data_IF_100208194247
#
_entry.id   IF_100208194247
#
_cell.length_a   1.000
_cell.length_b   1.000
_cell.length_c   1.000
_cell.angle_alpha   90.00
_cell.angle_beta   90.00
_cell.angle_gamma   90.00
#
_symmetry.space_group_name_H-M   'P 1'
#
loop_
_entity.id
_entity.type
_entity.pdbx_description
1 polymer ?
#
# COMPACT_ATOMS: atom_id res chain seq x y z
N UNK A 1 -32.17 -10.57 -18.89
CA UNK A 1 -31.71 -10.15 -16.87
C UNK A 1 -31.45 -8.67 -17.42
N UNK A 2 -31.85 -7.87 -16.09
CA UNK A 2 -32.02 -6.59 -16.36
C UNK A 2 -30.43 -6.12 -16.01
N UNK A 3 -29.69 -4.47 -16.43
CA UNK A 3 -28.57 -3.92 -16.52
C UNK A 3 -28.14 -3.81 -15.30
N UNK A 4 -28.64 -4.09 -14.64
CA UNK A 4 -28.19 -3.36 -12.59
C UNK A 4 -27.82 -4.94 -11.83
N UNK A 5 -28.60 -5.92 -12.21
CA UNK A 5 -28.30 -7.01 -11.85
C UNK A 5 -27.61 -7.90 -12.58
N UNK A 6 -27.25 -7.20 -13.75
CA UNK A 6 -25.70 -7.82 -14.85
C UNK A 6 -24.88 -7.07 -14.07
N UNK A 7 -24.71 -6.22 -13.95
CA UNK A 7 -23.33 -5.57 -13.18
C UNK A 7 -22.96 -5.93 -11.64
N UNK A 8 -24.20 -6.04 -11.09
CA UNK A 8 -23.45 -6.60 -9.85
C UNK A 8 -23.06 -8.24 -10.10
N UNK A 9 -24.13 -8.94 -11.10
CA UNK A 9 -23.17 -10.56 -11.24
C UNK A 9 -21.39 -10.36 -11.61
N UNK A 10 -21.68 -9.49 -12.71
CA UNK A 10 -20.11 -9.32 -12.36
C UNK A 10 -19.18 -8.52 -12.35
N UNK A 11 -19.57 -8.02 -11.07
CA UNK A 11 -18.64 -7.42 -10.07
C UNK A 11 -18.65 -8.15 -9.11
N UNK A 12 -19.48 -9.28 -8.56
CA UNK A 12 -19.19 -10.26 -7.81
C UNK A 12 -18.05 -11.79 -8.35
N UNK A 13 -18.32 -11.79 -9.76
CA UNK A 13 -17.40 -12.88 -10.57
C UNK A 13 -15.93 -11.74 -10.79
N UNK A 14 -16.00 -10.51 -10.63
CA UNK A 14 -14.47 -10.01 -10.36
C UNK A 14 -14.00 -9.74 -9.54
N UNK A 15 -15.25 -9.78 -7.74
CA UNK A 15 -14.77 -10.34 -7.16
C UNK A 15 -13.60 -11.52 -6.82
N UNK A 16 -14.31 -12.50 -7.36
CA UNK A 16 -14.12 -14.30 -6.87
C UNK A 16 -13.03 -14.28 -7.96
N UNK A 17 -12.99 -14.00 -8.66
CA UNK A 17 -11.53 -14.57 -10.25
C UNK A 17 -10.50 -13.61 -10.14
N UNK A 18 -10.87 -12.18 -9.20
CA UNK A 18 -9.53 -10.78 -9.99
C UNK A 18 -9.64 -10.34 -11.25
N UNK A 19 -10.35 -11.05 -12.33
CA UNK A 19 -10.71 -10.63 -13.81
C UNK A 19 -11.75 -11.40 -14.17
N UNK A 20 -12.55 -10.78 -15.20
CA UNK A 20 -13.26 -11.48 -16.37
C UNK A 20 -12.47 -10.99 -17.83
N UNK A 21 -13.30 -11.97 -18.73
CA UNK A 21 -13.06 -12.06 -19.81
C UNK A 21 -13.96 -11.70 -20.43
N UNK A 22 -14.43 -10.92 -21.69
CA UNK A 22 -16.03 -10.13 -21.77
C UNK A 22 -16.57 -11.16 -22.67
N UNK A 23 -15.93 -12.28 -23.27
CA UNK A 23 -16.15 -13.27 -24.22
C UNK A 23 -16.80 -14.37 -23.42
N UNK A 24 -16.17 -14.71 -22.43
CA UNK A 24 -16.65 -15.41 -20.97
C UNK A 24 -17.99 -15.22 -20.38
N UNK A 25 -17.92 -13.69 -20.18
CA UNK A 25 -18.99 -12.95 -20.06
C UNK A 25 -20.35 -13.27 -20.87
N UNK A 26 -20.19 -12.85 -21.85
CA UNK A 26 -21.25 -12.96 -23.02
C UNK A 26 -21.54 -14.40 -23.24
N UNK A 27 -21.11 -15.37 -23.38
CA UNK A 27 -21.36 -16.72 -23.10
C UNK A 27 -22.36 -17.20 -21.98
N UNK A 28 -21.50 -16.52 -20.85
CA UNK A 28 -22.36 -16.83 -19.75
C UNK A 28 -23.95 -16.19 -19.74
N UNK A 29 -23.86 -14.85 -20.11
CA UNK A 29 -24.93 -14.16 -19.64
C UNK A 29 -26.26 -14.31 -21.04
N UNK A 30 -25.65 -15.09 -22.05
CA UNK A 30 -26.42 -15.32 -23.15
C UNK A 30 -26.53 -13.92 -24.08
N UNK A 31 -25.28 -12.68 -23.77
CA UNK A 31 -25.51 -11.54 -24.49
C UNK A 31 -24.63 -11.17 -25.30
N UNK A 32 -24.79 -10.24 -26.41
CA UNK A 32 -23.73 -9.57 -27.16
C UNK A 32 -22.33 -9.39 -26.60
N UNK A 33 -21.08 -9.59 -27.30
CA UNK A 33 -20.18 -8.81 -26.64
C UNK A 33 -19.88 -7.60 -26.74
N UNK A 34 -20.39 -7.25 -27.34
CA UNK A 34 -20.68 -5.39 -27.65
C UNK A 34 -21.59 -4.79 -26.29
N UNK A 35 -22.34 -5.73 -26.02
CA UNK A 35 -23.36 -5.34 -25.07
C UNK A 35 -22.32 -5.31 -23.89
N UNK A 36 -22.08 -6.56 -23.49
CA UNK A 36 -21.08 -6.52 -22.14
C UNK A 36 -19.45 -5.61 -22.14
N UNK A 37 -19.20 -5.58 -23.28
CA UNK A 37 -18.13 -4.33 -23.58
C UNK A 37 -18.77 -2.93 -23.26
N UNK A 38 -20.00 -2.68 -23.66
CA UNK A 38 -20.75 -1.49 -22.75
C UNK A 38 -20.64 -1.32 -21.46
N UNK A 39 -21.28 -2.32 -21.29
CA UNK A 39 -21.35 -2.50 -19.48
C UNK A 39 -20.05 -2.24 -18.42
N UNK A 40 -19.12 -2.94 -19.31
CA UNK A 40 -17.64 -2.48 -18.39
C UNK A 40 -17.41 -1.69 -18.71
N UNK A 41 -17.59 -1.13 -20.07
CA UNK A 41 -17.29 0.65 -20.76
C UNK A 41 -18.05 1.94 -19.34
N UNK A 42 -19.15 1.50 -18.89
CA UNK A 42 -19.79 2.34 -17.75
C UNK A 42 -19.93 2.07 -16.56
N UNK A 43 -19.24 0.85 -16.17
CA UNK A 43 -18.62 0.82 -14.91
C UNK A 43 -17.27 0.63 -14.69
N UNK A 44 -16.63 1.06 -15.80
CA UNK A 44 -14.88 1.52 -15.42
C UNK A 44 -15.20 2.83 -15.52
N UNK A 45 -16.38 3.96 -16.24
CA UNK A 45 -16.26 5.25 -16.08
C UNK A 45 -17.20 5.84 -14.08
N UNK A 46 -17.70 4.69 -13.92
CA UNK A 46 -18.21 4.70 -12.57
C UNK A 46 -17.27 3.88 -11.70
N UNK A 47 -15.94 3.44 -12.19
CA UNK A 47 -15.16 3.61 -11.12
C UNK A 47 -14.97 2.53 -10.19
N UNK A 48 -16.20 1.44 -10.69
CA UNK A 48 -16.10 -0.18 -10.30
C UNK A 48 -15.04 -1.10 -10.62
N UNK A 49 -14.17 -1.00 -12.03
CA UNK A 49 -13.32 -1.78 -12.43
C UNK A 49 -12.38 -1.26 -13.53
N UNK A 50 -11.33 -1.66 -14.02
CA UNK A 50 -10.52 -1.38 -14.82
C UNK A 50 -10.62 -2.18 -16.38
N UNK A 51 -11.05 -1.39 -17.08
CA UNK A 51 -10.91 -2.42 -18.57
C UNK A 51 -9.61 -2.55 -19.48
N UNK A 52 -10.02 -3.31 -19.78
CA UNK A 52 -8.44 -4.54 -20.40
C UNK A 52 -8.97 -4.47 -22.30
N UNK A 53 -8.34 -5.19 -23.33
CA UNK A 53 -8.76 -5.00 -24.72
C UNK A 53 -9.43 -6.40 -24.77
N UNK A 54 -9.53 -6.84 -23.33
CA UNK A 54 -10.55 -8.14 -23.62
C UNK A 54 -11.26 -8.58 -22.62
N UNK A 55 -11.84 -7.10 -21.59
CA UNK A 55 -12.21 -7.71 -20.45
C UNK A 55 -12.25 -6.85 -19.30
N UNK A 56 -12.24 -7.18 -18.30
CA UNK A 56 -11.67 -6.66 -16.63
C UNK A 56 -10.76 -7.22 -16.06
N UNK A 57 -10.22 -6.25 -14.71
CA UNK A 57 -9.52 -6.44 -13.55
C UNK A 57 -10.04 -5.13 -12.61
N UNK A 58 -10.25 -6.04 -11.58
CA UNK A 58 -10.47 -5.23 -10.26
C UNK A 58 -9.79 -4.14 -10.22
N UNK A 59 -10.17 -2.87 -9.54
CA UNK A 59 -9.33 -1.69 -9.73
C UNK A 59 -8.41 -1.87 -8.71
N UNK A 60 -8.70 -2.75 -7.27
CA UNK A 60 -7.50 -3.07 -6.47
C UNK A 60 -6.20 -3.72 -6.73
N UNK A 61 -6.44 -4.49 -8.11
CA UNK A 61 -5.12 -5.13 -9.24
C UNK A 61 -4.53 -4.10 -9.84
N UNK A 62 -5.50 -2.67 -10.43
CA UNK A 62 -4.75 -1.37 -10.64
C UNK A 62 -4.01 -0.44 -10.33
N UNK A 63 -4.81 -0.42 -8.95
CA UNK A 63 -4.56 0.66 -7.48
C UNK A 63 -3.10 -0.03 -7.14
N UNK A 64 -2.85 -1.41 -7.53
CA UNK A 64 -1.24 -1.99 -7.09
C UNK A 64 -0.37 -1.56 -8.15
N UNK A 65 -0.75 -1.01 -9.57
CA UNK A 65 0.14 -0.38 -10.40
C UNK A 65 0.69 1.14 -10.27
N UNK A 66 0.28 1.68 -9.67
CA UNK A 66 0.48 3.06 -9.54
C UNK A 66 -0.84 3.77 -8.39
N UNK A 67 -0.77 3.38 -7.21
CA UNK A 67 -1.81 4.40 -6.06
C UNK A 67 -1.31 5.60 -6.09
N UNK A 68 -2.09 6.49 -6.41
CA UNK A 68 -2.16 7.55 -6.37
C UNK A 68 -1.42 8.29 -4.88
N UNK A 69 -0.28 8.62 -4.48
CA UNK A 69 -0.10 8.69 -3.16
C UNK A 69 -0.80 9.28 -2.01
N UNK A 70 -1.87 10.26 -2.34
CA UNK A 70 -3.24 10.84 -1.62
C UNK A 70 -4.00 9.68 -1.25
N UNK A 71 -4.07 8.51 -1.93
CA UNK A 71 -5.11 7.17 -1.67
C UNK A 71 -4.31 6.26 -1.27
N UNK A 72 -2.99 6.01 -0.86
CA UNK A 72 -2.04 5.23 -0.16
C UNK A 72 -2.40 5.65 1.36
N UNK A 73 -3.01 6.96 1.80
CA UNK A 73 -2.72 7.22 3.22
C UNK A 73 -4.49 7.62 3.68
N UNK A 74 -5.02 7.35 3.20
CA UNK A 74 -6.66 8.01 3.10
C UNK A 74 -6.98 6.71 4.57
N UNK A 75 -8.01 7.30 5.30
CA UNK A 75 -8.36 6.50 6.45
C UNK A 75 -7.89 4.72 6.51
N UNK A 76 -7.12 4.82 7.52
CA UNK A 76 -6.60 3.57 8.12
C UNK A 76 -7.60 2.64 8.87
N UNK A 77 -7.08 1.48 8.08
CA UNK A 77 -8.14 0.51 8.98
C UNK A 77 -8.32 0.52 10.56
N UNK A 78 -8.85 -0.03 11.27
CA UNK A 78 -9.14 -0.12 13.01
C UNK A 78 -7.88 -1.09 12.80
N UNK A 79 -7.79 -2.15 12.40
CA UNK A 79 -6.95 -3.07 12.08
C UNK A 79 -5.33 -2.44 12.02
N UNK A 80 -5.49 -1.52 11.12
CA UNK A 80 -3.79 -0.99 11.07
C UNK A 80 -3.84 -0.50 11.69
N UNK A 81 -4.85 0.44 12.83
CA UNK A 81 -4.37 1.38 13.24
C UNK A 81 -3.65 1.05 14.86
N UNK A 82 -4.48 -0.61 15.09
CA UNK A 82 -4.22 -1.20 16.75
C UNK A 82 -2.37 -1.58 16.19
N UNK A 83 -2.30 -1.98 15.06
CA UNK A 83 -0.96 -2.41 15.19
C UNK A 83 0.01 -1.74 15.03
N UNK A 84 -0.35 -0.55 14.76
CA UNK A 84 -0.16 0.89 14.35
C UNK A 84 0.41 1.67 15.82
N UNK A 85 -0.92 1.45 16.73
CA UNK A 85 -0.35 1.74 18.33
C UNK A 85 0.50 0.86 18.98
N UNK A 86 0.61 -0.14 18.80
CA UNK A 86 1.47 -1.66 19.25
C UNK A 86 2.96 -1.16 18.96
N UNK A 87 2.85 -1.11 17.54
CA UNK A 87 4.39 -0.81 17.04
C UNK A 87 5.25 0.66 17.84
N UNK A 88 4.73 1.72 17.40
CA UNK A 88 4.79 2.57 17.90
C UNK A 88 5.08 2.62 19.75
N UNK A 89 4.49 1.98 20.05
CA UNK A 89 5.01 1.39 21.80
C UNK A 89 6.11 1.11 22.26
N UNK A 90 6.79 0.41 21.00
CA UNK A 90 8.44 -0.25 20.91
C UNK A 90 9.50 1.01 20.96
N UNK A 91 9.33 2.54 20.59
CA UNK A 91 9.96 3.32 20.69
C UNK A 91 10.68 4.17 21.72
N UNK A 92 11.52 4.06 21.90
CA UNK A 92 12.26 4.59 23.56
C UNK A 92 12.74 5.65 22.86
N UNK A 93 13.47 6.28 23.98
CA UNK A 93 14.48 7.77 23.92
C UNK A 93 15.81 7.18 23.56
N UNK A 94 16.41 7.91 22.79
CA UNK A 94 17.60 7.73 21.78
C UNK A 94 17.46 6.94 20.91
N UNK A 95 16.41 6.05 20.75
CA UNK A 95 16.38 5.17 19.40
C UNK A 95 16.51 5.83 17.73
N UNK A 96 17.42 4.70 17.45
CA UNK A 96 17.53 5.12 15.84
C UNK A 96 16.73 4.45 15.09
N UNK A 97 15.32 4.93 14.44
CA UNK A 97 14.61 3.96 13.94
C UNK A 97 14.34 4.12 12.10
N UNK A 98 14.11 2.74 11.91
CA UNK A 98 13.09 3.05 10.22
C UNK A 98 11.85 3.07 10.26
N UNK A 99 11.59 4.36 9.21
CA UNK A 99 9.98 4.31 9.15
C UNK A 99 9.82 4.30 7.60
N UNK A 100 9.56 2.93 6.87
CA UNK A 100 9.48 3.59 5.11
C UNK A 100 7.86 4.13 5.17
N UNK A 101 7.82 4.08 3.58
CA UNK A 101 6.65 4.43 3.22
C UNK A 101 5.16 3.53 2.42
N UNK A 102 4.42 3.45 3.54
CA UNK A 102 3.19 2.55 3.64
C UNK A 102 2.11 3.25 4.33
N UNK A 103 1.39 2.79 4.22
CA UNK A 103 -0.12 2.85 4.64
C UNK A 103 -0.18 3.06 5.90
N UNK A 104 0.50 2.04 7.07
CA UNK A 104 0.78 1.37 7.85
C UNK A 104 1.84 2.29 8.94
N UNK A 105 2.90 2.69 8.07
CA UNK A 105 3.41 3.34 8.28
C UNK A 105 2.95 4.86 9.04
N UNK A 106 2.31 5.46 8.12
CA UNK A 106 1.69 6.79 8.26
C UNK A 106 0.76 6.56 9.58
N UNK A 107 -0.06 5.75 9.37
CA UNK A 107 -1.08 5.00 10.78
C UNK A 107 -0.01 5.05 11.98
N UNK A 108 1.10 4.79 12.28
CA UNK A 108 2.26 5.15 13.04
C UNK A 108 2.52 6.44 13.66
N UNK A 109 2.40 7.46 12.99
CA UNK A 109 2.76 8.55 13.22
C UNK A 109 1.52 9.19 14.14
N UNK A 110 0.11 8.68 14.63
CA UNK A 110 -0.82 9.35 15.40
C UNK A 110 -0.26 8.54 17.02
N UNK A 111 0.62 7.56 17.05
CA UNK A 111 0.80 7.36 18.28
C UNK A 111 2.12 7.56 18.57
N UNK A 112 3.22 8.45 17.98
CA UNK A 112 4.63 8.12 18.10
C UNK A 112 4.79 8.89 19.52
N UNK A 113 6.04 7.90 20.67
CA UNK A 113 5.87 8.56 22.05
C UNK A 113 6.21 10.29 21.90
N UNK A 114 6.17 10.77 22.60
CA UNK A 114 6.80 12.14 23.37
C UNK A 114 8.47 12.10 24.08
N UNK A 115 8.93 11.09 23.12
CA UNK A 115 10.54 11.26 23.70
C UNK A 115 11.63 11.52 22.61
N UNK A 116 12.70 12.08 22.49
CA UNK A 116 13.56 12.21 22.06
C UNK A 116 14.30 11.03 20.92
N UNK A 117 13.93 10.73 19.71
CA UNK A 117 14.86 9.95 18.87
C UNK A 117 14.58 10.31 17.31
N UNK A 118 15.54 9.54 16.69
CA UNK A 118 16.01 9.48 15.52
C UNK A 118 14.88 9.01 14.11
N UNK A 119 14.43 9.30 12.84
CA UNK A 119 13.89 8.52 12.29
C UNK A 119 14.56 8.52 10.91
N UNK A 120 14.70 7.40 10.28
CA UNK A 120 15.10 7.43 8.86
C UNK A 120 14.17 7.18 8.18
N UNK A 121 13.61 7.52 6.62
CA UNK A 121 12.48 7.46 6.16
C UNK A 121 12.91 7.20 4.90
N UNK A 122 12.55 6.49 3.88
CA UNK A 122 12.85 6.42 2.86
C UNK A 122 11.22 7.16 1.63
N UNK A 123 10.48 7.95 2.35
CA UNK A 123 9.04 8.45 1.78
C UNK A 123 9.39 9.71 2.57
N UNK A 124 8.77 10.79 1.05
CA UNK A 124 8.83 12.57 1.12
C UNK A 124 7.69 12.19 2.11
N UNK A 125 6.74 11.79 1.91
CA UNK A 125 5.23 11.99 3.17
C UNK A 125 5.60 11.41 4.54
N UNK A 126 5.92 10.84 4.66
CA UNK A 126 6.46 10.48 6.12
C UNK A 126 7.71 11.36 6.09
N UNK A 127 8.39 12.07 5.97
CA UNK A 127 9.47 12.82 6.12
C UNK A 127 8.31 13.99 6.17
N UNK A 128 7.71 14.82 5.50
CA UNK A 128 6.97 15.57 5.33
C UNK A 128 5.88 15.77 6.50
N UNK A 129 5.07 14.83 7.03
CA UNK A 129 4.90 14.82 8.22
C UNK A 129 5.91 14.70 9.84
N UNK A 130 6.95 14.35 9.50
CA UNK A 130 7.19 14.26 10.87
C UNK A 130 8.62 15.74 11.54
N UNK A 131 8.62 16.50 10.02
CA UNK A 131 9.25 17.68 9.96
C UNK A 131 8.82 18.78 11.40
N UNK A 132 6.79 18.71 11.61
CA UNK A 132 6.54 19.01 12.04
C UNK A 132 6.92 18.68 13.76
N UNK A 133 7.21 17.93 14.21
CA UNK A 133 7.99 17.23 15.24
C UNK A 133 9.02 17.84 15.82
N UNK A 134 9.18 18.18 16.48
CA UNK A 134 10.49 19.04 17.52
C UNK A 134 11.37 18.04 18.01
N UNK A 135 10.72 17.11 18.74
CA UNK A 135 11.22 15.84 19.34
C UNK A 135 12.12 14.82 18.37
N UNK A 136 11.75 14.72 17.32
CA UNK A 136 12.13 13.59 16.33
C UNK A 136 12.95 14.52 14.67
N UNK A 137 14.59 13.82 15.33
CA UNK A 137 15.46 14.03 14.07
C UNK A 137 15.26 13.30 12.68
N UNK A 138 15.06 13.68 11.73
CA UNK A 138 14.35 12.97 10.87
C UNK A 138 15.39 12.80 9.69
N UNK A 139 15.73 12.03 9.00
CA UNK A 139 16.92 11.92 7.56
C UNK A 139 16.16 10.76 6.49
N UNK A 140 15.81 11.84 5.68
CA UNK A 140 15.32 11.39 4.59
C UNK A 140 16.20 10.90 3.33
N UNK A 141 16.60 9.48 2.87
CA UNK A 141 16.63 9.13 2.38
C UNK A 141 16.89 9.87 1.33
N UNK A 142 18.02 10.19 0.17
CA UNK A 142 17.80 10.53 -0.79
C UNK A 142 17.82 9.71 -2.21
N UNK A 143 17.47 9.72 -3.45
CA UNK A 143 17.49 9.09 -4.47
C UNK A 143 16.66 8.73 -5.67
N UNK A 144 15.99 8.42 -6.87
CA UNK A 144 15.14 8.75 -7.44
C UNK A 144 13.93 8.14 -6.66
N UNK A 145 13.16 8.97 -6.57
CA UNK A 145 11.21 9.56 -6.45
C UNK A 145 10.95 8.77 -7.51
N UNK A 146 9.84 7.59 -6.70
CA UNK A 146 8.73 6.66 -7.27
C UNK A 146 7.86 7.76 -7.18
N UNK A 147 6.77 7.35 -8.21
CA UNK A 147 5.36 7.97 -8.23
C UNK A 147 4.51 8.15 -6.84
N UNK A 148 4.63 7.15 -5.94
CA UNK A 148 4.65 7.04 -4.81
C UNK A 148 5.04 7.94 -3.60
N UNK A 149 6.45 8.29 -4.39
CA UNK A 149 6.84 9.27 -2.94
C UNK A 149 8.12 8.54 -2.63
N UNK A 150 8.32 6.92 -2.42
CA UNK A 150 9.20 6.61 -2.17
C UNK A 150 10.02 6.39 -2.62
N UNK A 151 11.46 6.29 -2.32
CA UNK A 151 13.08 6.13 -2.71
C UNK A 151 13.22 4.73 -2.55
N UNK A 152 14.06 3.97 -3.58
CA UNK A 152 14.15 2.36 -3.47
C UNK A 152 15.55 1.83 -4.50
N UNK A 153 16.53 2.99 -5.10
CA UNK A 153 17.39 2.78 -5.50
C UNK A 153 18.65 2.15 -4.99
N UNK A 154 19.44 1.92 -5.93
CA UNK A 154 21.01 1.46 -5.15
C UNK A 154 21.53 2.20 -4.22
N UNK A 155 21.67 4.13 -4.91
CA UNK A 155 22.02 4.95 -3.46
C UNK A 155 20.91 4.89 -1.90
N UNK A 156 19.87 5.01 -2.28
CA UNK A 156 19.15 4.80 -1.15
C UNK A 156 19.31 3.73 -0.12
N UNK A 157 19.76 2.64 -0.82
CA UNK A 157 20.05 0.95 -0.17
C UNK A 157 21.68 1.51 0.45
N UNK A 158 22.32 1.87 -0.27
CA UNK A 158 23.98 2.14 0.33
C UNK A 158 24.06 3.51 1.58
N UNK A 159 22.53 4.31 1.18
CA UNK A 159 22.56 5.67 2.42
C UNK A 159 22.08 4.63 3.73
N UNK A 160 21.02 3.88 3.24
CA UNK A 160 20.66 3.40 4.68
C UNK A 160 21.72 2.34 5.48
N UNK A 161 22.16 1.77 4.84
CA UNK A 161 23.58 0.91 5.09
C UNK A 161 24.27 1.61 5.80
N UNK A 162 24.57 2.57 6.11
CA UNK A 162 25.73 3.77 7.34
C UNK A 162 24.90 4.21 8.29
N UNK A 163 24.03 3.74 8.18
CA UNK A 163 22.96 3.93 10.11
C UNK A 163 23.00 2.72 10.73
N UNK A 164 23.26 3.03 12.05
CA UNK A 164 22.88 2.29 13.08
C UNK A 164 21.42 2.18 13.46
N UNK A 165 21.06 1.28 13.12
CA UNK A 165 19.16 1.01 13.13
C UNK A 165 19.14 0.17 14.41
N UNK A 166 18.09 0.81 15.62
CA UNK A 166 17.57 0.10 16.81
C UNK A 166 16.26 -0.95 16.26
N UNK A 167 15.56 -0.01 15.92
CA UNK A 167 14.19 -0.67 15.35
C UNK A 167 13.92 -0.40 14.10
N UNK A 168 13.38 -1.83 13.49
CA UNK A 168 12.99 -1.33 11.76
C UNK A 168 11.39 -2.14 11.84
N UNK A 169 10.82 -0.73 11.04
CA UNK A 169 9.50 -1.22 10.65
C UNK A 169 9.43 -1.60 9.22
N UNK A 170 9.19 -2.73 9.24
CA UNK A 170 9.14 -3.07 7.81
C UNK A 170 7.69 -3.62 7.27
N UNK A 171 7.79 -3.84 5.81
CA UNK A 171 6.28 -4.55 5.88
C UNK A 171 6.31 -5.73 4.46
N UNK A 172 5.42 -6.77 5.27
CA UNK A 172 5.90 -7.80 4.42
C UNK A 172 4.46 -8.69 4.04
N UNK A 173 4.69 -9.36 2.64
CA UNK A 173 3.44 -10.29 2.11
C UNK A 173 3.76 -11.87 2.93
N UNK A 174 4.90 -12.13 3.45
CA UNK A 174 5.23 -13.13 4.24
C UNK A 174 6.46 -13.27 4.70
N UNK A 175 6.68 -13.95 5.62
CA UNK A 175 8.03 -14.05 6.94
C UNK A 175 8.20 -15.72 6.67
N UNK A 176 9.57 -16.05 6.23
CA UNK A 176 10.17 -17.19 6.54
C UNK A 176 11.46 -16.93 7.19
N UNK A 177 12.10 -18.31 7.97
CA UNK A 177 13.22 -18.19 8.35
C UNK A 177 14.75 -17.93 7.25
N UNK A 178 14.05 -17.85 6.48
CA UNK A 178 14.81 -16.85 4.87
C UNK A 178 14.42 -15.43 4.63
N UNK A 179 13.75 -14.92 5.77
CA UNK A 179 13.55 -13.04 5.67
C UNK A 179 12.10 -12.82 5.35
N UNK A 180 12.20 -11.91 4.85
CA UNK A 180 10.36 -11.50 4.71
C UNK A 180 10.30 -11.15 3.04
N UNK A 181 9.13 -11.89 2.66
CA UNK A 181 8.86 -12.12 1.15
C UNK A 181 7.67 -10.70 0.75
N UNK A 182 7.86 -10.08 -0.13
CA UNK A 182 7.13 -9.13 -0.61
C UNK A 182 5.92 -9.61 -1.91
N UNK A 183 5.01 -10.11 -1.16
CA UNK A 183 3.47 -10.55 -2.19
C UNK A 183 2.62 -10.29 -1.25
N UNK A 184 2.29 -9.06 -1.52
CA UNK A 184 0.33 -8.57 -1.14
C UNK A 184 0.00 -9.37 0.27
N UNK A 185 0.23 -8.67 1.28
CA UNK A 185 -0.65 -8.57 2.70
C UNK A 185 0.32 -8.14 3.38
N UNK A 186 -0.13 -7.07 3.32
CA UNK A 186 1.04 -6.34 4.49
C UNK A 186 0.94 -6.45 6.08
N UNK A 187 1.80 -7.18 6.73
CA UNK A 187 1.68 -7.39 8.37
C UNK A 187 3.19 -6.45 8.19
N UNK A 188 2.79 -5.59 9.58
CA UNK A 188 3.82 -4.44 9.99
C UNK A 188 4.62 -5.37 11.05
N UNK A 189 6.02 -5.41 10.68
CA UNK A 189 7.08 -6.55 11.46
C UNK A 189 8.20 -5.57 12.09
N UNK A 190 8.16 -5.51 13.70
CA UNK A 190 9.23 -4.92 14.12
C UNK A 190 10.55 -6.16 13.92
N UNK A 191 11.53 -5.46 13.11
CA UNK A 191 13.09 -6.06 13.60
C UNK A 191 13.99 -5.51 14.86
N UNK A 192 14.01 -5.82 15.76
CA UNK A 192 15.15 -5.58 16.97
C UNK A 192 16.35 -5.65 16.39
N UNK A 193 17.52 -5.02 16.37
CA UNK A 193 18.85 -5.64 16.42
C UNK A 193 19.30 -5.91 17.94
N UNK A 194 19.84 -6.51 18.37
CA UNK A 194 20.65 -7.31 19.33
C UNK A 194 21.79 -6.47 19.20
#
# INVERSE_FOLDING_TARGET
MFTEERRERILELLNTDGRVIAKELAERFEMSIDSIRRDLSIMEKDGLLKRTHGGAIELTRVRNLAAEPAKRYSDSSIYENTIAKVAASYIQEDDSIFIGGASIHNAMLKYLPEVSFTVITNSIEIAGHLREYKNIDTYLIGGKVKPSGNITDTFASELISRFSIDLYFSTGGGISLQGISTAQHLKLLILVKE
#
